data_IF_084102548465
#
_entry.id   IF_084102548465
#
_cell.length_a   1.000
_cell.length_b   1.000
_cell.length_c   1.000
_cell.angle_alpha   90.00
_cell.angle_beta   90.00
_cell.angle_gamma   90.00
#
_symmetry.space_group_name_H-M   'P 1'
#
loop_
_entity.id
_entity.type
_entity.pdbx_description
1 polymer ?
#
# COMPACT_ATOMS: atom_id res chain seq x y z
N UNK A 1 -2.83 -12.04 7.49
CA UNK A 1 -3.99 -12.61 5.86
C UNK A 1 -2.65 -11.88 4.89
N UNK A 2 -2.40 -12.75 3.35
CA UNK A 2 -2.03 -11.51 2.80
C UNK A 2 -2.52 -10.88 1.88
N UNK A 3 -1.83 -9.86 1.25
CA UNK A 3 -2.64 -8.89 0.32
C UNK A 3 -3.08 -9.13 -0.52
N UNK A 4 -4.40 -8.31 -1.25
CA UNK A 4 -5.02 -9.06 -2.26
C UNK A 4 -4.14 -8.86 -3.92
N UNK A 5 -2.81 -8.04 -3.51
CA UNK A 5 -2.10 -7.99 -4.90
C UNK A 5 -0.38 -8.74 -4.13
N UNK A 6 -0.05 -9.62 -4.78
CA UNK A 6 2.04 -9.64 -4.48
C UNK A 6 2.27 -8.54 -4.70
N UNK A 7 2.99 -8.19 -3.65
CA UNK A 7 4.25 -6.47 -4.11
C UNK A 7 5.62 -6.78 -3.71
N UNK A 8 6.50 -6.25 -4.79
CA UNK A 8 7.70 -6.42 -4.30
C UNK A 8 8.12 -4.64 -4.35
N UNK A 9 8.99 -3.87 -3.87
CA UNK A 9 9.61 -2.70 -4.04
C UNK A 9 8.25 -1.70 -3.75
N UNK A 10 7.54 -1.96 -2.92
CA UNK A 10 6.32 -1.04 -2.14
C UNK A 10 6.76 -0.12 -1.59
N UNK A 11 6.38 0.79 -1.21
CA UNK A 11 6.32 1.59 0.07
C UNK A 11 5.27 1.90 1.24
N UNK A 12 5.45 1.13 2.16
CA UNK A 12 4.84 1.30 3.77
C UNK A 12 4.61 2.24 4.59
N UNK A 13 3.50 2.90 4.75
CA UNK A 13 3.18 3.65 5.96
C UNK A 13 2.32 3.35 7.02
N UNK A 14 2.04 3.84 8.25
CA UNK A 14 0.77 3.64 9.19
C UNK A 14 0.25 4.90 9.41
N UNK A 15 -1.13 5.02 9.58
CA UNK A 15 -1.55 6.14 9.35
C UNK A 15 -3.38 5.82 10.26
N UNK A 16 -2.98 6.91 11.64
CA UNK A 16 -4.71 6.63 12.20
C UNK A 16 -4.95 4.89 12.68
N UNK A 17 -3.66 4.18 12.48
CA UNK A 17 -3.89 2.70 13.27
C UNK A 17 -3.68 1.85 12.17
N UNK A 18 -4.11 2.04 10.75
CA UNK A 18 -4.02 0.94 9.61
C UNK A 18 -2.84 1.09 8.90
N UNK A 19 -2.41 -0.20 8.27
CA UNK A 19 -1.30 0.12 6.93
C UNK A 19 -1.65 0.27 6.48
N UNK A 20 -0.53 0.50 5.46
CA UNK A 20 -0.55 0.67 4.06
C UNK A 20 0.05 0.33 2.90
N UNK A 21 -0.15 -0.28 2.43
CA UNK A 21 0.74 -0.88 1.27
C UNK A 21 0.68 -0.62 -0.22
N UNK A 22 1.77 0.73 -0.46
CA UNK A 22 1.26 1.86 -1.37
C UNK A 22 2.53 1.08 -2.67
N UNK A 23 1.63 1.56 -3.75
CA UNK A 23 2.59 0.79 -5.32
C UNK A 23 2.94 -0.65 -5.35
N UNK A 24 4.54 -0.54 -5.98
CA UNK A 24 5.19 -1.58 -6.13
C UNK A 24 4.89 -2.46 -7.71
N UNK A 25 5.31 -3.68 -7.70
CA UNK A 25 5.15 -4.86 -8.47
C UNK A 25 5.25 -5.70 -8.42
N UNK A 26 3.94 -6.40 -9.18
CA UNK A 26 3.30 -7.50 -8.91
C UNK A 26 3.95 -8.67 -9.77
N UNK A 27 5.38 -8.39 -10.09
CA UNK A 27 5.53 -9.47 -11.27
C UNK A 27 5.33 -9.61 -12.71
N UNK A 28 3.89 -8.83 -13.50
CA UNK A 28 4.14 -8.14 -14.30
C UNK A 28 3.89 -7.05 -14.40
N UNK A 29 3.18 -6.02 -13.59
CA UNK A 29 2.78 -4.69 -14.20
C UNK A 29 3.43 -3.61 -12.64
N UNK A 30 4.21 -2.61 -13.19
CA UNK A 30 4.18 -1.96 -11.89
C UNK A 30 2.78 -1.11 -11.46
N UNK A 31 2.31 -0.87 -10.08
CA UNK A 31 1.18 -0.74 -9.48
C UNK A 31 1.40 0.97 -9.36
N UNK A 32 0.03 1.29 -9.33
CA UNK A 32 -0.59 2.81 -8.61
C UNK A 32 -1.61 2.34 -7.53
N UNK A 33 -2.03 0.90 -7.49
CA UNK A 33 -2.70 0.57 -6.67
C UNK A 33 -2.45 0.86 -4.76
N UNK A 34 -3.28 0.68 -3.87
CA UNK A 34 -2.80 1.30 -2.34
C UNK A 34 -3.79 0.26 -1.57
N UNK A 35 -3.38 -0.43 -1.26
CA UNK A 35 -4.15 -1.50 0.02
C UNK A 35 -3.92 -0.90 1.59
N UNK A 36 -5.09 -0.83 2.18
CA UNK A 36 -4.84 -0.64 3.38
C UNK A 36 -5.58 -2.40 4.04
N UNK A 37 -4.23 -2.42 5.32
CA UNK A 37 -4.63 -3.48 6.08
C UNK A 37 -5.39 -2.86 7.60
N UNK A 38 -6.36 -3.59 7.42
CA UNK A 38 -7.40 -3.64 9.16
C UNK A 38 -7.03 -4.02 10.02
N UNK A 39 -6.20 -4.00 10.94
CA UNK A 39 -6.21 -4.56 12.09
C UNK A 39 -7.13 -5.65 12.98
N UNK A 40 -8.49 -4.70 13.21
CA UNK A 40 -9.01 -5.24 13.84
C UNK A 40 -9.90 -6.67 13.23
N UNK A 41 -10.24 -5.94 11.57
CA UNK A 41 -10.73 -7.40 11.03
C UNK A 41 -9.98 -8.27 10.39
N UNK A 42 -8.30 -7.92 10.91
CA UNK A 42 -7.68 -8.66 9.95
C UNK A 42 -7.50 -8.61 8.02
N UNK A 43 -7.93 -7.86 7.67
CA UNK A 43 -8.13 -8.18 6.37
C UNK A 43 -7.82 -7.11 5.51
N UNK A 44 -7.50 -6.93 4.38
CA UNK A 44 -6.89 -6.19 3.41
C UNK A 44 -7.51 -5.43 2.79
N UNK A 45 -7.92 -4.18 2.15
CA UNK A 45 -8.80 -3.84 1.08
C UNK A 45 -8.03 -2.67 0.10
N UNK A 46 -8.36 -2.69 -0.67
CA UNK A 46 -8.05 -1.70 -1.70
C UNK A 46 -8.32 0.01 -1.61
N UNK A 47 -8.11 0.99 -1.45
CA UNK A 47 -8.18 2.81 -1.40
C UNK A 47 -8.08 3.49 -2.32
N UNK A 48 -8.16 4.16 -2.30
CA UNK A 48 -7.61 5.55 -3.21
C UNK A 48 -5.90 5.21 -3.92
N UNK A 49 -6.05 4.86 -5.18
CA UNK A 49 -4.42 4.53 -6.01
C UNK A 49 -4.13 6.11 -6.42
N UNK A 50 -3.11 6.09 -6.43
CA UNK A 50 -2.18 7.27 -6.74
C UNK A 50 -2.35 7.40 -8.50
N UNK A 51 -1.92 8.44 -8.44
CA UNK A 51 -1.67 9.26 -10.15
C UNK A 51 -0.88 8.38 -11.19
N UNK A 52 0.11 7.89 -10.51
CA UNK A 52 1.10 7.08 -11.30
C UNK A 52 1.75 6.20 -10.45
N UNK A 53 1.73 4.74 -11.80
CA UNK A 53 2.60 3.86 -11.02
C UNK A 53 3.79 4.16 -10.49
N UNK A 54 4.22 3.25 -9.32
CA UNK A 54 5.20 3.49 -8.44
C UNK A 54 6.05 2.54 -8.23
N UNK A 55 7.14 2.21 -7.90
CA UNK A 55 7.92 1.08 -7.13
C UNK A 55 9.32 1.85 -7.12
N UNK A 56 9.92 0.94 -5.83
CA UNK A 56 11.60 1.16 -5.25
C UNK A 56 10.83 2.74 -4.63
N UNK A 57 9.87 3.20 -3.82
CA UNK A 57 9.73 4.10 -3.70
C UNK A 57 9.85 4.51 -2.00
N UNK A 58 10.01 5.75 -1.47
CA UNK A 58 9.81 5.66 0.10
C UNK A 58 8.49 6.45 0.48
N UNK A 59 7.98 6.17 1.66
CA UNK A 59 6.99 6.42 2.73
C UNK A 59 6.81 6.97 3.78
N UNK A 60 6.83 8.41 3.85
CA UNK A 60 6.73 9.16 5.47
C UNK A 60 5.31 9.37 5.30
N UNK A 61 4.82 9.61 6.68
CA UNK A 61 3.75 10.00 7.37
C UNK A 61 3.55 11.64 7.96
N UNK A 62 3.61 12.35 7.89
CA UNK A 62 3.57 13.78 7.91
C UNK A 62 2.50 14.50 8.84
N UNK A 63 2.58 15.14 9.90
CA UNK A 63 1.13 15.60 10.80
C UNK A 63 0.17 14.43 10.30
N UNK A 64 -0.16 13.20 10.55
CA UNK A 64 -1.28 11.85 10.50
C UNK A 64 -1.79 12.17 8.93
N UNK A 65 -0.75 12.41 7.80
CA UNK A 65 -1.19 12.66 6.91
C UNK A 65 -0.04 12.10 5.63
#
# INVERSE_FOLDING_TARGET
PPMLTNRHGLGVGCIGGPLYAIGGHDGWSFLNTVERFDPENCVWSYVSSMANVRCSLGVAVLENR
#
